data_IF_788584365642
#
_entry.id   IF_788584365642
#
_cell.length_a   1.000
_cell.length_b   1.000
_cell.length_c   1.000
_cell.angle_alpha   90.00
_cell.angle_beta   90.00
_cell.angle_gamma   90.00
#
_symmetry.space_group_name_H-M   'P 1'
#
loop_
_entity.id
_entity.type
_entity.pdbx_description
1 polymer ?
#
# COMPACT_ATOMS: atom_id res chain seq x y z
N UNK A 1 -1.68 -20.82 30.74
CA UNK A 1 -2.54 -21.17 30.04
C UNK A 1 -3.65 -20.24 29.07
N UNK A 2 -2.73 -19.28 28.76
CA UNK A 2 -3.33 -18.36 27.67
C UNK A 2 -2.84 -18.65 26.09
N UNK A 3 -1.37 -19.58 26.51
CA UNK A 3 -1.41 -20.02 24.65
C UNK A 3 -1.99 -20.96 24.54
N UNK A 4 -2.68 -21.53 24.66
CA UNK A 4 -3.65 -22.52 24.21
C UNK A 4 -4.53 -22.10 23.93
N UNK A 5 -5.01 -20.94 24.44
CA UNK A 5 -5.81 -20.23 23.80
C UNK A 5 -5.95 -19.85 22.78
N UNK A 6 -5.00 -18.97 22.26
CA UNK A 6 -4.29 -18.66 21.25
C UNK A 6 -4.50 -19.82 20.13
N UNK A 7 -3.77 -20.54 20.31
CA UNK A 7 -3.47 -22.06 19.07
C UNK A 7 -4.87 -22.29 18.89
N UNK A 8 -5.97 -22.59 19.86
CA UNK A 8 -7.74 -22.95 18.97
C UNK A 8 -8.14 -22.15 18.56
N UNK A 9 -7.95 -20.76 19.08
CA UNK A 9 -8.81 -19.92 17.98
C UNK A 9 -8.14 -20.07 16.62
N UNK A 10 -6.61 -19.95 16.22
CA UNK A 10 -6.29 -19.96 14.71
C UNK A 10 -6.61 -21.45 14.17
N UNK A 11 -6.56 -22.34 14.89
CA UNK A 11 -6.83 -23.34 14.20
C UNK A 11 -8.41 -23.51 13.97
N UNK A 12 -8.61 -23.64 14.47
CA UNK A 12 -10.32 -22.73 14.18
C UNK A 12 -10.98 -22.35 12.97
N UNK A 13 -10.55 -21.10 13.11
CA UNK A 13 -10.14 -19.65 11.99
C UNK A 13 -9.79 -20.35 10.44
N UNK A 14 -8.68 -21.49 10.46
CA UNK A 14 -8.13 -21.65 9.39
C UNK A 14 -8.71 -23.09 9.05
N UNK A 15 -9.56 -24.22 9.56
CA UNK A 15 -10.26 -25.08 9.54
C UNK A 15 -11.83 -24.74 9.14
N UNK A 16 -12.24 -23.01 9.58
CA UNK A 16 -13.28 -22.61 8.45
C UNK A 16 -12.78 -21.92 7.39
N UNK A 17 -11.86 -21.27 7.40
CA UNK A 17 -10.87 -20.79 5.95
C UNK A 17 -10.77 -21.91 4.88
N UNK A 18 -10.59 -23.23 5.21
CA UNK A 18 -9.90 -24.32 4.05
C UNK A 18 -11.13 -25.11 4.39
N UNK A 19 -12.11 -25.02 5.28
CA UNK A 19 -13.49 -25.61 5.24
C UNK A 19 -13.98 -25.02 3.97
N UNK A 20 -14.42 -23.77 3.75
CA UNK A 20 -15.25 -22.64 2.86
C UNK A 20 -14.31 -23.06 1.20
N UNK A 21 -13.36 -23.33 1.64
CA UNK A 21 -12.25 -23.48 -0.34
C UNK A 21 -12.31 -24.66 -0.60
N UNK A 22 -12.90 -25.87 0.31
CA UNK A 22 -13.89 -27.45 -0.22
C UNK A 22 -15.20 -27.04 -0.97
N UNK A 23 -15.52 -26.11 -0.29
CA UNK A 23 -16.98 -25.52 -0.98
C UNK A 23 -16.58 -25.48 -2.97
N UNK A 24 -16.48 -26.66 -4.11
CA UNK A 24 -16.85 -26.16 -4.61
C UNK A 24 -17.98 -26.23 -4.82
N UNK A 25 -18.54 -24.68 -5.74
CA UNK A 25 -19.90 -25.11 -5.98
C UNK A 25 -20.44 -26.39 -7.23
N UNK A 26 -20.99 -26.63 -6.06
CA UNK A 26 -21.94 -28.64 -6.64
C UNK A 26 -21.73 -28.24 -7.96
N UNK A 27 -21.18 -28.59 -8.93
CA UNK A 27 -21.58 -28.50 -10.36
C UNK A 27 -23.11 -28.17 -10.98
N UNK A 28 -22.96 -26.80 -11.20
CA UNK A 28 -23.99 -26.20 -11.88
C UNK A 28 -23.82 -26.95 -13.42
N UNK A 29 -24.72 -28.45 -13.16
CA UNK A 29 -24.72 -29.26 -14.53
C UNK A 29 -25.42 -30.40 -13.88
N UNK A 30 -26.78 -29.91 -13.98
CA UNK A 30 -27.81 -30.30 -14.92
C UNK A 30 -28.38 -31.64 -13.87
N UNK A 31 -27.84 -32.04 -12.59
CA UNK A 31 -28.00 -33.02 -11.82
C UNK A 31 -28.57 -32.71 -10.19
N UNK A 32 -29.01 -30.81 -10.28
CA UNK A 32 -29.63 -30.84 -8.77
C UNK A 32 -30.92 -30.39 -9.45
N UNK A 33 -32.05 -30.69 -8.69
CA UNK A 33 -33.32 -29.82 -8.93
C UNK A 33 -33.21 -29.24 -8.14
N UNK A 34 -34.06 -28.09 -8.60
CA UNK A 34 -34.24 -26.72 -8.03
C UNK A 34 -34.48 -26.96 -6.70
N UNK A 35 -35.32 -27.65 -5.85
CA UNK A 35 -35.89 -27.93 -4.55
C UNK A 35 -34.54 -28.75 -3.89
N UNK A 36 -33.63 -29.62 -4.20
CA UNK A 36 -32.52 -30.21 -3.77
C UNK A 36 -31.83 -29.03 -3.50
N UNK A 37 -31.23 -28.11 -4.26
CA UNK A 37 -30.81 -26.95 -3.58
C UNK A 37 -31.04 -26.07 -3.21
N UNK A 38 -32.36 -25.90 -2.81
CA UNK A 38 -32.85 -25.41 -1.73
C UNK A 38 -32.86 -25.65 -0.80
N UNK A 39 -32.81 -27.19 -0.29
CA UNK A 39 -32.89 -27.93 0.18
C UNK A 39 -31.96 -28.09 1.26
N UNK A 40 -30.86 -28.40 0.17
CA UNK A 40 -29.03 -27.92 0.95
C UNK A 40 -29.03 -26.68 1.49
N UNK A 41 -29.59 -25.18 0.74
CA UNK A 41 -29.71 -23.85 1.27
C UNK A 41 -30.09 -23.63 2.08
N UNK A 42 -31.31 -24.23 3.12
CA UNK A 42 -31.91 -24.26 4.18
C UNK A 42 -31.01 -24.50 5.42
N UNK A 43 -30.78 -25.92 5.06
CA UNK A 43 -29.78 -26.93 5.96
C UNK A 43 -28.44 -25.93 6.38
N UNK A 44 -28.27 -25.87 5.54
CA UNK A 44 -25.91 -25.27 5.08
C UNK A 44 -26.35 -23.72 5.89
N UNK A 45 -27.74 -22.90 5.65
CA UNK A 45 -28.09 -21.51 6.69
C UNK A 45 -28.60 -21.64 8.01
N UNK A 46 -29.23 -22.77 8.22
CA UNK A 46 -29.12 -22.85 9.64
C UNK A 46 -28.72 -23.56 10.37
N UNK A 47 -27.37 -24.26 9.73
CA UNK A 47 -26.71 -24.82 10.68
C UNK A 47 -25.13 -23.95 10.71
N UNK A 48 -25.08 -22.90 10.08
CA UNK A 48 -24.09 -21.76 9.68
C UNK A 48 -24.91 -20.83 10.86
N UNK A 49 -25.86 -20.34 10.58
CA UNK A 49 -27.03 -19.04 11.50
C UNK A 49 -26.74 -19.67 13.04
N UNK A 50 -27.72 -21.34 13.36
CA UNK A 50 -27.81 -21.43 14.37
C UNK A 50 -25.85 -21.63 15.27
N UNK A 51 -25.18 -22.03 14.61
CA UNK A 51 -23.35 -21.88 15.38
C UNK A 51 -23.37 -20.97 15.54
N UNK A 52 -23.54 -19.51 14.60
CA UNK A 52 -23.30 -18.07 15.10
C UNK A 52 -24.23 -17.65 16.36
N UNK A 53 -25.46 -17.95 16.05
CA UNK A 53 -26.17 -17.20 17.14
C UNK A 53 -25.64 -18.41 18.94
N UNK A 54 -25.73 -19.50 18.96
CA UNK A 54 -24.89 -20.26 20.12
C UNK A 54 -23.77 -19.80 19.98
N UNK A 55 -22.91 -19.28 19.72
CA UNK A 55 -21.89 -18.72 19.90
C UNK A 55 -22.04 -17.22 20.45
N UNK A 56 -22.67 -16.49 20.42
CA UNK A 56 -23.22 -15.69 21.01
C UNK A 56 -23.15 -15.57 22.88
N UNK A 57 -22.27 -15.09 23.39
CA UNK A 57 -22.73 -14.85 24.99
C UNK A 57 -23.74 -14.06 25.23
N UNK A 58 -24.80 -14.83 26.05
CA UNK A 58 -25.99 -13.40 26.16
C UNK A 58 -25.11 -12.51 27.36
N UNK A 59 -25.26 -11.17 27.01
CA UNK A 59 -24.86 -10.38 27.32
C UNK A 59 -25.85 -9.74 28.22
N UNK A 60 -26.05 -10.65 30.04
CA UNK A 60 -26.79 -10.16 30.97
C UNK A 60 -26.92 -8.86 31.27
N UNK A 61 -25.95 -8.17 31.55
CA UNK A 61 -25.58 -6.76 31.97
C UNK A 61 -24.17 -6.42 31.81
N UNK A 62 -24.62 -5.45 30.44
CA UNK A 62 -23.98 -3.97 30.07
C UNK A 62 -23.80 -3.29 31.27
N UNK A 63 -22.09 -3.38 31.61
CA UNK A 63 -22.11 -2.69 32.91
C UNK A 63 -22.37 -1.11 32.25
N UNK A 64 -23.11 -0.34 33.38
CA UNK A 64 -23.46 1.00 33.28
C UNK A 64 -22.26 1.64 32.70
N UNK A 65 -22.09 2.86 31.43
CA UNK A 65 -21.20 3.40 31.22
C UNK A 65 -20.82 4.01 31.60
N UNK A 66 -19.22 4.21 32.33
CA UNK A 66 -18.90 4.88 32.64
C UNK A 66 -17.76 5.98 31.98
N UNK A 67 -18.55 7.48 32.68
CA UNK A 67 -18.58 8.25 32.03
C UNK A 67 -17.23 9.12 32.78
N UNK A 68 -16.07 8.63 32.00
CA UNK A 68 -14.81 8.99 32.25
C UNK A 68 -14.61 10.83 32.26
N UNK A 69 -14.33 11.84 32.86
CA UNK A 69 -13.86 12.96 32.32
C UNK A 69 -13.09 13.19 31.21
N UNK A 70 -13.01 13.89 29.94
CA UNK A 70 -12.12 14.06 29.17
C UNK A 70 -10.52 14.51 29.74
N UNK A 71 -9.56 13.85 29.74
CA UNK A 71 -8.15 14.61 30.58
C UNK A 71 -8.21 16.36 29.67
N UNK A 72 -7.38 16.49 31.34
CA UNK A 72 -7.48 18.29 30.94
C UNK A 72 -6.81 18.38 29.40
N UNK A 73 -6.70 19.70 28.73
CA UNK A 73 -6.44 20.15 27.68
C UNK A 73 -4.87 20.06 28.28
N UNK A 74 -4.00 19.07 27.27
CA UNK A 74 -2.12 19.55 27.26
C UNK A 74 -1.22 20.99 26.77
N UNK A 75 -1.45 22.02 27.52
CA UNK A 75 -0.97 23.19 27.45
C UNK A 75 0.41 22.57 26.24
N UNK A 76 0.17 23.30 24.95
CA UNK A 76 1.32 23.77 24.05
C UNK A 76 2.37 24.01 24.46
N UNK A 77 3.81 23.42 24.69
CA UNK A 77 4.99 23.32 24.71
C UNK A 77 5.75 24.14 23.76
N UNK A 78 5.37 25.62 23.71
CA UNK A 78 6.05 26.36 22.49
C UNK A 78 7.93 25.71 22.65
N UNK A 79 8.32 25.58 21.99
CA UNK A 79 9.88 25.11 22.02
C UNK A 79 10.22 26.51 20.84
N UNK A 80 11.14 27.71 21.20
CA UNK A 80 11.80 27.89 20.60
C UNK A 80 13.02 27.18 19.22
N UNK A 81 12.92 27.15 18.22
CA UNK A 81 13.80 26.43 17.11
C UNK A 81 14.49 27.32 17.42
N UNK A 82 16.35 26.55 17.60
CA UNK A 82 17.34 27.40 17.17
C UNK A 82 17.43 27.66 15.77
N UNK A 83 18.13 28.83 15.04
CA UNK A 83 18.01 29.06 13.64
C UNK A 83 19.06 27.94 12.96
N UNK A 84 18.74 27.66 12.10
CA UNK A 84 19.65 26.94 10.63
C UNK A 84 20.14 27.43 10.13
N UNK A 85 21.23 27.70 10.41
CA UNK A 85 21.90 28.50 9.65
C UNK A 85 22.82 27.62 8.32
N UNK A 86 21.98 28.03 6.93
CA UNK A 86 22.58 27.44 5.79
C UNK A 86 24.12 28.31 5.16
N UNK A 87 24.99 27.30 4.53
CA UNK A 87 26.52 27.72 4.07
C UNK A 87 25.94 28.44 2.30
N UNK A 88 25.92 29.74 2.08
CA UNK A 88 25.52 29.94 0.90
C UNK A 88 26.41 29.33 -0.42
N UNK A 89 25.63 28.94 -1.47
CA UNK A 89 26.12 28.11 -2.47
C UNK A 89 27.25 28.41 -3.40
N UNK A 90 28.19 27.95 -3.73
CA UNK A 90 29.12 28.22 -4.72
C UNK A 90 29.48 28.71 -5.70
N UNK A 91 30.19 29.47 -6.02
CA UNK A 91 29.83 30.28 -6.83
C UNK A 91 29.72 29.66 -8.30
N UNK A 92 29.25 30.29 -9.37
CA UNK A 92 29.13 29.53 -10.67
C UNK A 92 30.50 29.66 -11.18
N UNK A 93 30.98 28.07 -11.38
CA UNK A 93 32.18 28.06 -12.94
C UNK A 93 31.57 27.82 -14.02
N UNK A 94 32.32 29.31 -14.59
CA UNK A 94 32.35 29.46 -16.17
C UNK A 94 33.41 28.51 -17.16
N UNK A 95 32.94 27.74 -17.51
CA UNK A 95 34.02 27.04 -18.63
C UNK A 95 33.67 27.53 -19.91
N UNK A 96 34.84 28.12 -20.54
CA UNK A 96 35.31 28.75 -22.28
C UNK A 96 34.57 27.23 -22.82
N UNK A 97 34.30 27.08 -23.75
CA UNK A 97 33.74 26.25 -24.75
C UNK A 97 34.13 26.34 -26.20
N UNK A 98 35.71 25.40 -26.10
CA UNK A 98 36.56 25.37 -27.21
C UNK A 98 35.74 24.75 -28.59
N UNK A 99 35.27 25.44 -29.86
CA UNK A 99 34.92 24.20 -30.96
C UNK A 99 35.99 24.19 -31.92
N UNK A 100 35.95 23.22 -32.81
CA UNK A 100 36.96 23.35 -33.78
C UNK A 100 35.87 23.52 -35.19
N UNK A 101 36.11 24.81 -35.94
CA UNK A 101 35.13 24.73 -37.23
C UNK A 101 36.30 24.66 -38.42
N UNK A 102 35.26 23.88 -38.80
CA UNK A 102 35.88 23.28 -40.75
C UNK A 102 35.10 24.50 -41.62
N UNK A 103 35.86 25.53 -42.37
CA UNK A 103 35.30 26.27 -43.30
C UNK A 103 36.22 25.85 -44.77
N UNK A 104 35.67 26.64 -45.68
CA UNK A 104 36.37 26.34 -46.94
C UNK A 104 36.98 27.92 -47.43
N UNK A 105 37.83 28.06 -47.75
CA UNK A 105 38.61 29.48 -48.27
C UNK A 105 38.86 29.17 -49.62
N UNK A 106 38.50 30.29 -50.36
CA UNK A 106 38.93 29.93 -51.77
C UNK A 106 40.33 30.71 -52.19
N UNK A 107 41.50 29.52 -52.51
CA UNK A 107 42.68 30.47 -52.60
C UNK A 107 43.09 30.27 -54.10
N UNK A 108 43.43 31.89 -54.67
CA UNK A 108 43.95 31.93 -56.06
C UNK A 108 44.80 30.90 -56.39
N UNK A 109 44.56 30.25 -57.35
CA UNK A 109 45.68 29.37 -58.35
C UNK A 109 45.50 28.32 -57.35
N UNK A 110 44.90 27.52 -56.26
CA UNK A 110 44.53 26.34 -55.72
C UNK A 110 43.26 25.83 -55.72
N UNK A 111 42.24 26.70 -55.68
CA UNK A 111 40.96 26.41 -55.40
C UNK A 111 40.35 26.57 -53.68
N UNK A 112 39.26 25.52 -53.95
CA UNK A 112 38.34 25.59 -52.63
C UNK A 112 39.46 24.43 -51.60
N UNK A 113 40.05 25.44 -50.28
CA UNK A 113 40.92 24.71 -49.51
C UNK A 113 40.04 24.53 -48.52
N UNK A 114 40.06 23.62 -47.63
CA UNK A 114 39.59 23.37 -46.31
C UNK A 114 40.65 23.52 -45.20
N UNK A 115 39.80 24.46 -44.28
CA UNK A 115 40.94 25.04 -42.80
C UNK A 115 39.77 24.95 -42.01
N UNK A 116 40.87 24.75 -40.50
CA UNK A 116 40.18 24.38 -39.40
C UNK A 116 40.66 25.51 -38.47
N UNK A 117 39.46 26.19 -37.73
CA UNK A 117 40.11 27.37 -36.77
C UNK A 117 39.51 26.83 -35.68
N UNK A 118 40.05 27.52 -33.99
CA UNK A 118 39.57 27.22 -32.63
C UNK A 118 38.99 28.52 -32.40
N UNK A 119 37.16 27.93 -32.61
CA UNK A 119 36.45 29.39 -31.65
C UNK A 119 36.52 29.17 -30.40
N UNK A 120 36.44 30.00 -29.14
CA UNK A 120 36.44 30.09 -28.23
C UNK A 120 34.97 30.54 -27.78
N UNK A 121 33.84 30.43 -26.85
CA UNK A 121 32.90 31.13 -26.13
C UNK A 121 32.32 31.12 -24.61
#
# INVERSE_FOLDING_TARGET
MKIIQFVSGTVAALALVTGLSAVTPAAAGDRLSPGAAAAIGVLGGLAVGGAIAASQSPVYAAPAPVYVAPPPPRQPIYVESEPVYYAPPPPPVYVERCVTERYSEWVPGWGWEQRRRRVCR
#
